data_IF_150759115819
#
_entry.id   IF_150759115819
#
_cell.length_a   1.000
_cell.length_b   1.000
_cell.length_c   1.000
_cell.angle_alpha   90.00
_cell.angle_beta   90.00
_cell.angle_gamma   90.00
#
_symmetry.space_group_name_H-M   'P 1'
#
loop_
_entity.id
_entity.type
_entity.pdbx_description
1 polymer ?
#
# COMPACT_ATOMS: atom_id res chain seq x y z
N UNK A 1 4.49 2.12 7.39
CA UNK A 1 4.99 1.72 6.36
C UNK A 1 4.25 1.46 4.89
N UNK A 2 4.50 1.17 3.78
CA UNK A 2 3.41 1.32 2.40
C UNK A 2 4.63 -0.16 1.56
N UNK A 3 3.92 -0.40 0.22
CA UNK A 3 4.90 -1.14 -0.79
C UNK A 3 5.57 -0.65 -1.27
N UNK A 4 5.82 0.85 -1.35
CA UNK A 4 7.25 1.78 -1.30
C UNK A 4 8.55 1.43 -0.37
N UNK A 5 8.42 0.66 0.86
CA UNK A 5 9.12 0.22 1.55
C UNK A 5 10.29 1.42 1.61
N UNK A 6 9.84 2.68 1.71
CA UNK A 6 11.07 3.78 1.77
C UNK A 6 10.99 4.34 3.69
N UNK A 7 9.97 3.79 4.24
CA UNK A 7 10.04 4.14 6.13
C UNK A 7 8.70 3.50 6.54
N UNK A 8 8.48 4.74 7.91
CA UNK A 8 7.26 4.59 8.91
C UNK A 8 6.39 6.16 8.34
N UNK A 9 5.60 6.01 8.37
CA UNK A 9 4.68 7.11 8.38
C UNK A 9 3.43 6.66 9.59
N UNK A 10 3.84 8.05 10.60
CA UNK A 10 2.80 7.83 11.37
C UNK A 10 1.86 9.25 11.68
N UNK A 11 0.90 8.97 11.87
CA UNK A 11 -0.04 10.00 12.09
C UNK A 11 -1.40 10.06 12.76
N UNK A 12 -1.43 11.34 13.53
CA UNK A 12 -2.57 11.43 14.77
C UNK A 12 -3.68 11.92 14.16
N UNK A 13 -4.93 10.97 14.18
CA UNK A 13 -5.92 11.81 13.88
C UNK A 13 -6.95 11.51 15.28
N UNK A 14 -8.21 12.43 15.90
CA UNK A 14 -9.00 12.16 16.71
C UNK A 14 -10.48 12.26 15.78
N UNK A 15 -11.07 10.91 16.11
CA UNK A 15 -12.30 10.33 15.19
C UNK A 15 -13.36 9.68 15.81
N UNK A 16 -14.51 9.59 15.88
CA UNK A 16 -15.39 9.05 16.44
C UNK A 16 -16.04 6.87 15.90
N UNK A 17 -14.43 6.85 14.88
CA UNK A 17 -14.11 5.67 14.06
C UNK A 17 -15.42 5.65 12.91
N UNK A 18 -16.46 6.68 12.71
CA UNK A 18 -17.56 6.45 11.83
C UNK A 18 -17.58 7.53 11.02
N UNK A 19 -17.84 9.25 11.54
CA UNK A 19 -18.31 10.33 10.61
C UNK A 19 -17.13 11.33 10.97
N UNK A 20 -16.51 11.37 12.14
CA UNK A 20 -15.76 12.57 12.27
C UNK A 20 -14.11 12.21 12.36
N UNK A 21 -13.73 13.29 11.76
CA UNK A 21 -11.94 12.74 11.71
C UNK A 21 -11.17 14.48 11.92
N UNK A 22 -10.61 14.33 12.53
CA UNK A 22 -9.30 15.97 13.10
C UNK A 22 -8.38 15.33 12.87
N UNK A 23 -7.60 15.88 12.00
CA UNK A 23 -5.87 15.78 11.56
C UNK A 23 -5.00 16.09 12.54
N UNK A 24 -4.16 15.61 13.17
CA UNK A 24 -3.26 15.98 14.22
C UNK A 24 -2.15 16.15 13.41
N UNK A 25 -1.02 15.88 14.22
CA UNK A 25 0.43 15.77 13.25
C UNK A 25 0.92 14.56 12.34
N UNK A 26 1.58 14.66 11.93
CA UNK A 26 2.33 13.39 11.23
C UNK A 26 3.51 13.81 11.22
N UNK A 27 4.70 12.70 10.85
CA UNK A 27 5.91 12.51 10.45
C UNK A 27 6.17 11.54 9.87
N UNK A 28 7.70 11.37 8.80
CA UNK A 28 8.14 10.19 8.55
C UNK A 28 9.49 9.60 9.29
N UNK A 29 9.21 8.57 9.28
CA UNK A 29 10.94 7.96 9.31
C UNK A 29 11.22 6.95 8.99
N UNK A 30 12.60 7.13 8.25
CA UNK A 30 12.83 6.34 6.50
C UNK A 30 13.64 5.17 7.41
N UNK A 31 13.63 4.26 6.64
CA UNK A 31 14.20 2.90 6.90
C UNK A 31 15.69 3.23 6.19
N UNK A 32 16.71 2.18 6.95
CA UNK A 32 18.03 2.45 6.48
C UNK A 32 18.40 1.67 5.08
N UNK A 33 18.85 1.61 3.90
CA UNK A 33 18.84 1.09 3.12
C UNK A 33 19.41 -0.80 3.29
N UNK A 34 20.01 -0.86 4.05
CA UNK A 34 20.32 -2.41 4.93
C UNK A 34 18.77 -3.57 5.02
N UNK A 35 18.16 -2.55 6.28
CA UNK A 35 16.56 -2.64 6.00
C UNK A 35 15.67 -2.68 5.47
N UNK A 36 15.88 -2.18 3.81
CA UNK A 36 15.03 -2.02 3.03
C UNK A 36 15.03 -3.40 1.98
N UNK A 37 16.65 -3.37 2.21
CA UNK A 37 16.71 -4.88 1.19
C UNK A 37 16.53 -5.85 2.02
N UNK A 38 16.67 -6.27 3.03
CA UNK A 38 15.81 -7.14 3.95
C UNK A 38 14.31 -7.33 3.64
N UNK A 39 13.56 -6.08 3.57
CA UNK A 39 12.18 -6.23 3.31
C UNK A 39 12.06 -6.88 2.00
N UNK A 40 12.55 -6.58 1.17
CA UNK A 40 12.44 -6.87 -0.49
C UNK A 40 12.56 -7.97 -0.11
N UNK A 41 13.86 -8.99 0.22
CA UNK A 41 14.26 -10.45 -0.10
C UNK A 41 12.91 -10.91 1.10
N UNK A 42 12.61 -10.64 2.25
CA UNK A 42 11.20 -11.46 2.56
C UNK A 42 10.14 -11.27 2.08
N UNK A 43 9.79 -9.91 1.19
CA UNK A 43 8.54 -10.19 0.03
C UNK A 43 8.75 -11.43 -0.82
N UNK A 44 9.58 -11.50 -1.37
CA UNK A 44 10.31 -12.79 -2.31
C UNK A 44 10.05 -14.19 -1.73
N UNK A 45 11.00 -14.11 -0.43
CA UNK A 45 10.30 -15.64 0.47
C UNK A 45 9.19 -15.61 0.78
N UNK A 46 7.95 -14.66 1.20
CA UNK A 46 6.88 -14.68 1.56
C UNK A 46 5.92 -15.13 0.18
N UNK A 47 6.27 -14.70 -1.46
CA UNK A 47 5.53 -15.73 -2.31
C UNK A 47 5.24 -17.03 -2.24
N UNK A 48 6.05 -18.36 -1.73
CA UNK A 48 5.30 -19.12 -1.48
C UNK A 48 4.31 -19.69 0.01
N UNK A 49 3.94 -18.79 0.60
CA UNK A 49 3.52 -19.12 1.62
C UNK A 49 2.38 -19.39 1.40
N UNK A 50 1.16 -20.64 1.98
CA UNK A 50 0.06 -20.44 1.90
C UNK A 50 -0.93 -20.52 3.33
N UNK A 51 0.28 -20.42 4.39
CA UNK A 51 -0.37 -19.97 5.83
C UNK A 51 -0.24 -18.85 6.68
N UNK A 52 -0.57 -17.76 6.24
CA UNK A 52 -0.47 -16.16 6.83
C UNK A 52 -0.22 -16.41 7.92
N UNK A 53 0.00 -16.93 9.07
CA UNK A 53 0.74 -17.12 10.61
C UNK A 53 2.08 -17.77 10.69
N UNK A 54 2.42 -18.53 9.42
CA UNK A 54 3.54 -18.72 9.00
C UNK A 54 5.16 -18.06 8.79
N UNK A 55 5.98 -17.97 9.53
CA UNK A 55 7.38 -17.50 9.46
C UNK A 55 8.44 -18.15 9.29
N UNK A 56 8.59 -18.36 7.74
CA UNK A 56 9.78 -19.03 8.03
C UNK A 56 10.89 -18.65 7.67
N UNK A 57 12.03 -19.07 8.07
CA UNK A 57 13.04 -18.79 7.48
C UNK A 57 13.49 -17.03 7.70
N UNK A 58 13.72 -16.26 7.22
CA UNK A 58 14.24 -14.71 8.11
C UNK A 58 12.81 -13.75 7.99
N UNK A 59 11.47 -14.48 7.84
CA UNK A 59 10.52 -13.41 7.83
C UNK A 59 10.13 -13.03 9.12
N UNK A 60 10.25 -14.08 10.42
CA UNK A 60 9.98 -13.65 11.76
C UNK A 60 11.50 -12.83 12.39
N UNK A 61 12.50 -12.52 11.80
CA UNK A 61 13.38 -12.10 12.35
C UNK A 61 12.86 -10.45 11.52
N UNK A 62 12.65 -10.05 10.85
CA UNK A 62 12.10 -9.13 9.76
C UNK A 62 10.61 -8.79 10.49
N UNK A 63 9.89 -9.80 10.91
CA UNK A 63 9.04 -8.75 11.33
C UNK A 63 9.29 -8.38 13.00
N UNK A 64 9.93 -8.99 13.65
CA UNK A 64 10.52 -8.56 14.61
C UNK A 64 11.15 -7.08 14.42
N UNK A 65 11.91 -6.49 13.78
CA UNK A 65 13.02 -5.49 13.51
C UNK A 65 11.92 -4.66 13.10
N UNK A 66 11.02 -5.32 12.23
CA UNK A 66 9.88 -3.95 11.85
C UNK A 66 9.21 -3.64 12.69
N UNK A 67 8.53 -4.22 13.48
CA UNK A 67 7.94 -3.98 14.70
C UNK A 67 8.83 -2.77 15.68
N UNK A 68 10.36 -3.48 16.09
CA UNK A 68 10.77 -2.85 16.89
C UNK A 68 11.17 -1.02 16.55
N UNK A 69 11.44 -1.15 14.82
CA UNK A 69 11.30 0.30 14.51
C UNK A 69 10.19 0.99 14.44
N UNK A 70 8.78 0.37 14.04
CA UNK A 70 7.49 0.69 14.94
C UNK A 70 7.64 1.51 15.85
N UNK A 71 7.86 0.87 16.96
CA UNK A 71 7.73 1.09 18.26
C UNK A 71 9.14 2.33 18.93
N UNK A 72 9.85 2.59 17.90
CA UNK A 72 10.65 3.33 17.99
C UNK A 72 10.44 5.43 17.08
N UNK A 73 9.65 4.18 16.03
CA UNK A 73 9.05 6.03 15.53
C UNK A 73 7.85 6.66 16.39
N UNK A 74 7.20 5.58 16.53
CA UNK A 74 5.62 6.06 17.93
C UNK A 74 6.16 6.79 18.71
N UNK A 75 7.99 6.21 19.42
CA UNK A 75 8.30 6.92 20.67
C UNK A 75 8.91 8.20 20.31
N UNK A 76 9.68 8.38 19.44
CA UNK A 76 9.79 9.95 18.56
C UNK A 76 9.34 10.37 18.15
N UNK A 77 7.69 10.36 17.23
CA UNK A 77 6.44 10.87 17.35
C UNK A 77 6.14 11.82 18.51
N UNK A 78 5.72 10.71 19.51
CA UNK A 78 5.16 11.58 20.72
C UNK A 78 6.07 12.72 21.28
N UNK A 79 7.75 12.07 21.23
CA UNK A 79 8.53 13.22 22.07
C UNK A 79 8.45 14.53 21.42
N UNK A 80 8.38 14.13 19.91
CA UNK A 80 8.39 15.53 19.04
C UNK A 80 7.48 16.48 19.08
N UNK A 81 6.40 15.61 19.66
CA UNK A 81 4.77 16.66 19.26
C UNK A 81 4.55 16.85 21.04
N UNK A 82 5.11 16.70 21.66
CA UNK A 82 5.31 16.64 23.00
C UNK A 82 3.34 15.90 23.32
N UNK A 83 3.45 14.77 23.00
CA UNK A 83 2.05 14.13 23.41
C UNK A 83 2.02 13.03 24.47
N UNK A 84 1.78 12.51 25.27
CA UNK A 84 1.80 11.53 26.28
C UNK A 84 1.27 10.01 25.56
N UNK A 85 2.24 9.10 25.75
CA UNK A 85 1.43 8.24 25.24
C UNK A 85 0.10 7.77 26.10
N UNK A 86 -0.26 8.75 26.97
CA UNK A 86 -1.48 8.49 28.13
C UNK A 86 -2.61 9.10 27.34
N UNK A 87 -2.45 9.70 26.16
CA UNK A 87 -3.54 10.55 25.46
C UNK A 87 -3.66 10.11 24.35
N UNK A 88 -3.20 8.34 23.97
CA UNK A 88 -3.42 7.59 22.21
C UNK A 88 -4.11 6.55 23.03
N UNK A 89 -5.36 6.21 22.50
CA UNK A 89 -6.41 5.30 22.74
C UNK A 89 -5.54 3.82 21.86
N UNK A 90 -5.28 4.00 21.02
CA UNK A 90 -5.24 2.78 20.47
C UNK A 90 -4.00 3.49 18.77
N UNK A 91 -3.44 2.15 18.69
CA UNK A 91 -2.31 2.25 16.84
C UNK A 91 -3.26 1.43 16.41
N UNK A 92 -3.33 2.30 15.28
CA UNK A 92 -3.85 1.41 13.91
C UNK A 92 -2.19 0.66 13.33
N UNK A 93 -1.82 -0.77 13.58
CA UNK A 93 -0.90 -1.03 12.65
C UNK A 93 -0.76 -1.90 11.53
N UNK A 94 -0.82 -0.81 10.12
CA UNK A 94 -0.85 -1.67 9.42
C UNK A 94 -0.25 -3.11 8.68
N UNK A 95 1.48 -2.84 9.36
CA UNK A 95 3.03 -3.71 9.27
C UNK A 95 2.89 -3.30 7.61
N UNK A 96 3.80 -4.65 7.23
CA UNK A 96 4.68 -4.48 5.59
C UNK A 96 3.57 -5.49 5.03
N UNK A 97 2.60 -5.32 4.23
CA UNK A 97 2.31 -6.50 3.01
C UNK A 97 3.25 -6.85 2.56
N UNK A 98 3.62 -8.32 2.36
CA UNK A 98 4.52 -8.81 1.67
C UNK A 98 3.67 -10.39 0.78
N UNK A 99 2.91 -10.22 0.88
CA UNK A 99 2.27 -11.07 0.14
C UNK A 99 0.20 -10.30 0.14
N UNK A 100 -0.23 -10.40 -1.20
CA UNK A 100 -1.65 -10.33 -1.18
C UNK A 100 -2.33 -10.90 -2.40
N UNK A 101 -3.06 -11.90 -1.88
CA UNK A 101 -3.76 -12.80 -3.13
C UNK A 101 -4.98 -13.18 -2.83
N UNK A 102 -6.40 -11.83 -3.07
CA UNK A 102 -7.46 -12.10 -2.91
C UNK A 102 -8.37 -13.05 -3.57
N UNK A 103 -9.32 -13.40 -3.41
CA UNK A 103 -9.93 -14.38 -3.89
C UNK A 103 -10.64 -14.80 -5.66
N UNK A 104 -10.31 -13.26 -6.08
CA UNK A 104 -11.17 -12.59 -7.64
C UNK A 104 -10.23 -12.48 -7.90
N UNK A 105 -9.07 -13.06 -7.94
CA UNK A 105 -7.85 -13.35 -8.77
C UNK A 105 -7.70 -14.72 -9.40
N UNK A 106 -8.17 -15.37 -8.37
CA UNK A 106 -7.91 -17.01 -9.50
C UNK A 106 -8.41 -17.06 -10.75
N UNK A 107 -8.79 -16.19 -11.29
CA UNK A 107 -9.58 -16.51 -12.47
C UNK A 107 -9.18 -15.88 -14.13
N UNK A 108 -7.79 -14.67 -13.72
CA UNK A 108 -7.82 -14.03 -15.17
C UNK A 108 -6.69 -14.25 -15.80
N UNK A 109 -5.77 -14.15 -15.32
CA UNK A 109 -4.18 -14.15 -15.93
C UNK A 109 -2.97 -14.57 -15.64
N UNK A 110 -2.21 -15.68 -15.21
CA UNK A 110 -1.65 -16.16 -14.31
C UNK A 110 -1.36 -17.81 -15.27
N UNK A 111 -0.08 -18.42 -15.79
CA UNK A 111 -0.14 -19.44 -16.69
C UNK A 111 -0.15 -20.42 -15.25
N UNK A 112 -1.98 -20.86 -14.94
CA UNK A 112 -2.08 -22.06 -14.20
C UNK A 112 -1.39 -22.76 -13.04
N UNK A 113 -0.65 -22.05 -12.40
CA UNK A 113 -0.52 -22.44 -11.10
C UNK A 113 -0.74 -21.66 -10.38
N UNK A 114 -0.95 -20.55 -9.95
CA UNK A 114 -1.61 -19.51 -9.30
C UNK A 114 -2.87 -19.76 -8.83
N UNK A 115 -3.81 -20.41 -9.16
CA UNK A 115 -5.21 -20.82 -9.41
C UNK A 115 -5.52 -21.59 -8.38
N UNK A 116 -4.65 -22.41 -7.82
CA UNK A 116 -4.62 -23.59 -6.82
C UNK A 116 -4.40 -23.19 -5.47
N UNK A 117 -3.70 -21.62 -5.24
CA UNK A 117 -3.57 -21.86 -3.88
C UNK A 117 -4.56 -20.65 -3.51
N UNK A 118 -5.14 -21.16 -1.89
CA UNK A 118 -5.85 -20.30 -1.53
C UNK A 118 -6.02 -18.75 -1.23
N UNK A 119 -7.10 -18.33 -1.14
CA UNK A 119 -6.73 -16.47 -1.05
C UNK A 119 -5.79 -16.54 0.23
N UNK A 120 -5.11 -15.36 0.61
CA UNK A 120 -4.01 -15.27 1.60
C UNK A 120 -3.87 -13.79 1.16
N UNK A 121 -4.00 -12.58 2.56
CA UNK A 121 -2.89 -11.89 2.89
C UNK A 121 -1.97 -12.01 3.43
N UNK A 122 -0.47 -11.22 3.58
CA UNK A 122 0.11 -11.72 5.19
C UNK A 122 0.79 -9.89 5.33
N UNK A 123 0.67 -9.60 6.07
CA UNK A 123 1.39 -8.15 6.37
C UNK A 123 2.67 -8.07 7.72
N UNK A 124 3.32 -8.54 7.30
CA UNK A 124 4.39 -8.39 8.17
C UNK A 124 3.91 -7.12 9.25
N UNK A 125 4.75 -7.80 10.80
CA UNK A 125 3.80 -6.44 12.40
C UNK A 125 3.39 -7.06 13.29
N UNK A 126 4.47 -7.45 14.30
CA UNK A 126 3.43 -8.29 15.89
C UNK A 126 2.98 -7.15 16.72
N UNK A 127 1.88 -7.22 16.49
CA UNK A 127 1.03 -6.09 17.09
C UNK A 127 1.02 -6.30 18.30
N UNK A 128 1.15 -7.99 19.31
CA UNK A 128 1.43 -7.96 20.46
C UNK A 128 2.49 -7.21 21.07
N UNK A 129 3.68 -7.31 20.16
CA UNK A 129 5.18 -6.78 20.57
C UNK A 129 4.97 -5.42 20.49
N UNK A 130 4.58 -4.75 20.06
CA UNK A 130 4.15 -3.17 19.32
C UNK A 130 3.08 -2.63 20.89
N UNK A 131 2.18 -3.04 20.91
CA UNK A 131 1.84 -2.68 22.16
C UNK A 131 2.35 -2.79 23.95
N UNK A 132 3.15 -4.19 23.41
CA UNK A 132 4.01 -4.07 24.50
C UNK A 132 5.49 -3.35 24.82
N UNK A 133 5.93 -2.86 23.63
CA UNK A 133 6.45 -1.68 23.39
C UNK A 133 6.31 -0.57 23.76
N UNK A 134 4.93 0.12 23.43
CA UNK A 134 4.76 1.22 23.44
C UNK A 134 3.68 1.59 25.00
N UNK A 135 3.27 0.63 24.97
CA UNK A 135 2.25 0.77 26.17
C UNK A 135 0.87 1.08 25.91
N UNK A 136 0.68 0.90 24.39
CA UNK A 136 -0.62 1.64 24.04
C UNK A 136 -0.97 0.47 23.33
N UNK A 137 -2.47 0.19 23.70
CA UNK A 137 -3.36 -0.59 22.80
C UNK A 137 -3.15 -0.65 21.25
N UNK A 138 -3.43 -2.06 20.33
CA UNK A 138 -3.00 -2.10 18.92
C UNK A 138 -3.28 -2.56 18.54
N UNK A 139 -4.19 -2.19 17.16
CA UNK A 139 -4.82 -2.98 16.22
C UNK A 139 -4.72 -3.14 15.36
N UNK A 140 -4.16 -4.23 14.60
CA UNK A 140 -3.62 -4.64 13.45
C UNK A 140 -3.67 -5.99 12.53
N UNK A 141 -3.15 -6.84 11.24
CA UNK A 141 -3.75 -7.53 10.73
C UNK A 141 -4.71 -7.13 10.09
N UNK A 142 -5.25 -5.60 9.31
CA UNK A 142 -6.69 -5.14 9.32
C UNK A 142 -7.22 -5.77 7.77
N UNK A 143 -6.20 -6.40 6.84
CA UNK A 143 -6.78 -6.87 5.99
C UNK A 143 -7.16 -8.54 5.90
N UNK A 144 -6.54 -9.18 6.77
CA UNK A 144 -6.87 -10.99 6.84
C UNK A 144 -8.38 -11.47 7.14
N UNK A 145 -8.91 -10.51 7.87
CA UNK A 145 -10.40 -10.82 8.04
C UNK A 145 -11.38 -9.96 6.92
N UNK A 146 -10.72 -9.41 6.19
CA UNK A 146 -11.85 -9.15 5.06
C UNK A 146 -11.59 -10.18 3.62
N UNK A 147 -10.47 -10.64 3.39
CA UNK A 147 -10.31 -11.41 3.08
C UNK A 147 -10.29 -12.96 3.22
N UNK A 148 -10.40 -12.91 4.03
CA UNK A 148 -11.13 -14.57 4.99
C UNK A 148 -12.79 -14.28 4.63
N UNK A 149 -13.21 -13.37 4.63
CA UNK A 149 -14.34 -13.41 4.04
C UNK A 149 -14.90 -13.17 2.59
N UNK A 150 -14.05 -13.08 2.03
CA UNK A 150 -14.09 -13.22 0.56
C UNK A 150 -14.18 -12.06 0.00
N UNK A 151 -13.53 -10.77 0.84
CA UNK A 151 -13.61 -9.50 0.01
C UNK A 151 -11.96 -9.38 -0.17
N UNK A 152 -11.71 -8.16 -0.83
CA UNK A 152 -10.30 -7.96 -1.83
C UNK A 152 -9.53 -7.35 -0.78
N UNK A 153 -9.48 -7.31 0.63
CA UNK A 153 -8.96 -6.85 1.81
C UNK A 153 -8.15 -5.82 1.47
N UNK A 154 -8.05 -4.64 -0.03
CA UNK A 154 -7.94 -3.73 -0.09
C UNK A 154 -8.81 -2.93 -1.34
N UNK A 155 -9.15 -1.24 -1.11
CA UNK A 155 -8.47 -0.77 -0.29
C UNK A 155 -9.37 -0.69 0.68
N UNK A 156 -8.78 -0.38 1.94
CA UNK A 156 -9.40 -0.17 3.64
C UNK A 156 -9.62 1.29 3.92
N UNK A 157 -9.15 2.26 3.05
CA UNK A 157 -9.31 3.71 3.70
C UNK A 157 -10.18 4.35 2.95
N UNK A 158 -11.06 4.14 2.05
CA UNK A 158 -12.74 4.62 1.39
C UNK A 158 -13.92 4.63 2.95
N UNK A 159 -13.42 4.37 3.75
CA UNK A 159 -14.17 4.53 5.22
C UNK A 159 -13.64 6.06 5.54
N UNK A 160 -12.01 6.04 6.18
CA UNK A 160 -11.90 7.35 6.15
C UNK A 160 -12.38 8.50 5.09
N UNK A 161 -11.86 8.18 3.36
CA UNK A 161 -12.29 9.17 2.71
C UNK A 161 -13.71 9.52 2.61
N UNK A 162 -15.16 8.41 3.03
CA UNK A 162 -16.53 9.19 3.24
C UNK A 162 -16.34 10.16 4.62
N UNK A 163 -15.78 9.42 5.33
CA UNK A 163 -15.64 10.56 6.45
C UNK A 163 -14.98 12.29 6.65
N UNK A 164 -13.75 12.24 6.08
CA UNK A 164 -13.67 13.26 5.70
C UNK A 164 -14.15 14.13 4.27
N UNK A 165 -14.87 13.11 3.79
CA UNK A 165 -16.14 13.96 2.35
C UNK A 165 -17.18 14.72 2.84
N UNK A 166 -17.01 13.97 4.59
CA UNK A 166 -18.81 14.82 5.14
C UNK A 166 -19.22 15.45 5.26
N UNK A 167 -17.94 16.26 5.45
CA UNK A 167 -18.21 18.05 5.15
C UNK A 167 -18.32 19.27 3.84
N UNK A 168 -17.60 18.19 2.98
CA UNK A 168 -17.75 18.85 1.91
C UNK A 168 -19.15 18.73 1.05
N UNK A 169 -19.71 19.40 0.50
CA UNK A 169 -21.02 19.88 -0.56
C UNK A 169 -21.09 19.01 -1.41
N UNK A 170 -19.96 19.05 -2.16
CA UNK A 170 -19.70 18.71 -3.48
C UNK A 170 -19.82 17.12 -3.44
N UNK A 171 -21.04 16.53 -4.72
CA UNK A 171 -21.45 15.24 -4.79
C UNK A 171 -21.49 15.30 -6.24
N UNK A 172 -21.20 14.01 -6.91
CA UNK A 172 -20.01 13.26 -6.75
C UNK A 172 -18.53 13.67 -6.35
N UNK A 173 -18.31 13.15 -5.80
CA UNK A 173 -16.73 13.52 -5.03
C UNK A 173 -15.69 11.33 -5.34
N UNK A 174 -13.98 12.32 -5.91
CA UNK A 174 -13.45 11.62 -5.67
C UNK A 174 -12.32 11.65 -5.24
N UNK A 175 -11.62 10.66 -4.77
CA UNK A 175 -10.67 10.89 -3.96
C UNK A 175 -9.72 9.59 -4.98
N UNK A 176 -8.33 10.24 -5.71
CA UNK A 176 -7.49 9.59 -6.15
C UNK A 176 -6.14 9.94 -5.67
N UNK A 177 -5.64 8.11 -5.07
CA UNK A 177 -4.39 8.03 -4.93
C UNK A 177 -3.67 7.33 -5.77
N UNK A 178 -2.26 7.71 -6.18
CA UNK A 178 -1.32 7.48 -6.94
C UNK A 178 -0.13 7.41 -5.92
N UNK A 179 -0.08 6.46 -5.99
CA UNK A 179 1.42 5.11 -5.00
C UNK A 179 1.97 4.86 -6.07
N UNK A 180 2.44 3.36 -5.87
CA UNK A 180 2.92 2.65 -7.08
C UNK A 180 2.36 1.57 -7.68
N UNK A 181 0.85 1.47 -7.40
CA UNK A 181 -0.36 1.26 -8.02
C UNK A 181 -1.48 2.25 -7.70
N UNK A 182 -2.12 2.87 -8.29
CA UNK A 182 -3.39 3.98 -8.32
C UNK A 182 -4.34 3.66 -8.27
N UNK A 183 -5.51 4.39 -7.04
CA UNK A 183 -6.15 3.80 -6.65
C UNK A 183 -7.25 4.91 -6.38
N UNK A 184 -8.43 4.96 -7.00
CA UNK A 184 -10.27 5.40 -6.15
C UNK A 184 -10.69 5.09 -5.61
N UNK A 185 -11.60 6.28 -4.47
CA UNK A 185 -12.39 5.84 -3.59
C UNK A 185 -13.62 7.18 -4.35
N UNK A 186 -14.77 6.46 -5.08
CA UNK A 186 -15.27 7.69 -5.67
C UNK A 186 -16.83 7.08 -4.74
N UNK A 187 -17.10 8.31 -3.90
CA UNK A 187 -18.69 9.06 -3.48
C UNK A 187 -19.69 9.03 -3.91
N UNK A 188 -20.84 8.74 -4.37
CA UNK A 188 -21.91 9.10 -5.42
C UNK A 188 -22.91 10.07 -4.13
N UNK A 189 -23.43 10.45 -5.09
CA UNK A 189 -25.10 11.76 -5.00
C UNK A 189 -25.80 10.96 -3.81
N UNK A 190 -25.87 9.66 -3.94
CA UNK A 190 -26.75 9.05 -2.93
C UNK A 190 -25.81 7.98 -2.18
N UNK A 191 -24.87 8.59 -1.66
CA UNK A 191 -23.67 7.93 -0.51
C UNK A 191 -22.96 6.93 -0.87
N UNK A 192 -23.42 6.21 -2.12
CA UNK A 192 -22.63 5.07 -2.43
C UNK A 192 -20.89 5.14 -2.72
N UNK A 193 -20.06 3.91 -1.98
CA UNK A 193 -19.34 3.89 -1.80
C UNK A 193 -18.60 3.41 -2.59
N UNK A 194 -17.38 3.21 -3.66
CA UNK A 194 -16.80 2.26 -4.73
C UNK A 194 -15.21 2.88 -4.84
N UNK A 195 -14.97 2.05 -4.48
CA UNK A 195 -13.29 2.13 -4.35
C UNK A 195 -12.35 0.63 -5.25
N UNK A 196 -11.07 1.21 -6.13
CA UNK A 196 -10.72 -0.16 -6.91
C UNK A 196 -9.47 0.48 -7.28
N UNK A 197 -8.24 -0.31 -7.22
CA UNK A 197 -7.57 0.30 -8.13
C UNK A 197 -7.70 0.19 -9.97
N UNK A 198 -6.94 1.62 -9.93
CA UNK A 198 -7.54 2.05 -11.27
C UNK A 198 -5.97 1.65 -12.66
N UNK A 199 -4.92 1.43 -12.23
CA UNK A 199 -4.04 0.98 -12.90
C UNK A 199 -2.81 1.23 -12.29
N UNK A 200 -1.47 1.32 -12.78
CA UNK A 200 -0.69 1.47 -12.52
C UNK A 200 -0.29 3.16 -11.93
N UNK A 201 0.42 3.42 -10.83
CA UNK A 201 1.03 4.26 -10.67
C UNK A 201 2.55 4.96 -10.72
N UNK A 202 3.16 4.73 -9.53
CA UNK A 202 4.82 5.59 -9.92
C UNK A 202 5.67 4.56 -9.99
N UNK A 203 5.12 3.18 -9.55
CA UNK A 203 6.07 1.84 -9.76
C UNK A 203 6.77 2.00 -10.56
N UNK A 204 6.19 1.87 -11.65
CA UNK A 204 6.70 1.76 -13.57
C UNK A 204 8.17 3.20 -13.58
N UNK A 205 7.11 4.04 -13.20
CA UNK A 205 8.15 5.32 -13.21
C UNK A 205 9.22 5.38 -12.52
N UNK A 206 9.24 4.87 -11.57
CA UNK A 206 10.39 4.82 -10.25
C UNK A 206 11.74 4.05 -10.51
N UNK A 207 10.86 2.62 -11.24
CA UNK A 207 11.90 1.49 -11.50
C UNK A 207 12.66 2.05 -13.05
N UNK A 208 11.75 2.64 -13.66
CA UNK A 208 12.55 3.22 -15.66
C UNK A 208 13.54 4.30 -14.76
N UNK A 209 13.04 5.27 -14.04
CA UNK A 209 13.97 6.16 -14.06
C UNK A 209 15.50 5.56 -13.12
N UNK A 210 14.98 4.43 -11.79
CA UNK A 210 16.28 4.04 -10.83
C UNK A 210 17.17 3.23 -12.50
N UNK A 211 16.42 2.41 -13.28
CA UNK A 211 16.96 1.62 -14.29
C UNK A 211 18.22 2.15 -15.14
N UNK A 212 17.48 3.58 -15.57
CA UNK A 212 18.27 4.30 -17.21
C UNK A 212 19.19 5.27 -15.96
N UNK A 213 19.08 5.96 -14.52
CA UNK A 213 19.78 7.04 -14.15
C UNK A 213 20.38 6.59 -13.17
N UNK A 214 20.21 5.55 -11.95
CA UNK A 214 20.68 5.53 -10.79
C UNK A 214 19.54 5.89 -9.84
N UNK A 215 19.18 6.98 -10.02
CA UNK A 215 18.23 7.97 -8.99
C UNK A 215 16.73 7.10 -8.65
N UNK A 216 16.53 7.06 -7.08
CA UNK A 216 15.06 6.57 -7.45
C UNK A 216 13.83 6.60 -7.72
N UNK A 217 13.83 8.36 -8.04
CA UNK A 217 12.30 8.28 -8.78
C UNK A 217 12.92 9.95 -9.97
N UNK A 218 11.78 10.55 -10.75
CA UNK A 218 12.14 11.33 -11.19
C UNK A 218 11.75 12.39 -10.35
N UNK A 219 12.74 13.40 -10.42
CA UNK A 219 12.71 14.70 -9.48
C UNK A 219 11.76 15.79 -9.79
N UNK A 220 10.50 16.17 -9.29
CA UNK A 220 9.32 17.00 -10.27
C UNK A 220 8.98 16.68 -11.86
N UNK A 221 9.24 15.48 -12.01
CA UNK A 221 8.74 15.14 -13.54
C UNK A 221 10.03 15.78 -14.90
N UNK A 222 11.20 16.37 -14.16
CA UNK A 222 12.19 16.78 -15.16
C UNK A 222 12.59 15.82 -15.93
N UNK A 223 12.90 14.64 -16.03
CA UNK A 223 13.07 13.69 -17.30
C UNK A 223 12.16 13.33 -18.45
N UNK A 224 10.97 13.07 -17.76
CA UNK A 224 9.55 13.20 -18.47
C UNK A 224 9.22 14.52 -19.27
N UNK A 225 9.57 15.26 -18.45
CA UNK A 225 9.13 16.48 -19.23
C UNK A 225 10.40 17.27 -20.52
N UNK A 226 11.20 16.28 -21.05
CA UNK A 226 12.38 16.01 -21.71
C UNK A 226 11.93 15.11 -22.87
N UNK A 227 11.07 13.94 -22.86
CA UNK A 227 10.82 13.37 -23.63
C UNK A 227 9.71 13.60 -24.36
N UNK A 228 9.13 12.37 -25.10
CA UNK A 228 7.60 12.79 -25.76
C UNK A 228 7.02 11.44 -25.56
N UNK A 229 5.43 11.82 -25.67
CA UNK A 229 4.15 10.47 -25.74
C UNK A 229 4.58 9.58 -26.96
N UNK A 230 4.73 8.37 -26.58
CA UNK A 230 4.59 7.59 -27.81
C UNK A 230 3.01 6.64 -27.93
N UNK A 231 2.14 7.03 -28.13
CA UNK A 231 0.81 6.83 -28.41
C UNK A 231 0.54 5.04 -28.77
N UNK A 232 1.61 5.02 -29.66
CA UNK A 232 1.44 3.06 -29.84
C UNK A 232 1.34 2.85 -28.55
N UNK A 233 2.33 2.49 -27.93
CA UNK A 233 3.25 2.20 -26.29
C UNK A 233 1.71 2.52 -25.70
N UNK A 234 1.23 3.71 -25.29
CA UNK A 234 0.32 4.02 -24.64
C UNK A 234 -1.28 3.37 -25.01
N UNK A 235 -1.65 2.75 -25.87
CA UNK A 235 -2.92 2.31 -26.28
C UNK A 235 -2.54 0.72 -25.91
N UNK A 236 -1.59 -0.02 -26.34
CA UNK A 236 -0.87 -1.58 -25.85
C UNK A 236 -1.18 -1.48 -24.22
N UNK A 237 -1.15 -0.22 -23.46
CA UNK A 237 -1.16 -0.68 -22.01
C UNK A 237 -2.22 -0.45 -21.53
N UNK A 238 -3.24 0.55 -22.44
CA UNK A 238 -4.55 0.73 -22.22
C UNK A 238 -5.37 -0.66 -22.63
N UNK A 239 -4.73 -1.71 -23.56
CA UNK A 239 -5.30 -2.57 -24.28
C UNK A 239 -4.65 -3.84 -22.60
N UNK A 240 -4.40 -3.51 -21.67
CA UNK A 240 -4.41 -4.23 -20.27
C UNK A 240 -5.88 -4.77 -19.91
N UNK A 241 -5.84 -5.99 -20.11
CA UNK A 241 -7.21 -6.59 -19.23
C UNK A 241 -7.86 -6.00 -17.85
N UNK A 242 -6.69 -5.79 -17.02
CA UNK A 242 -7.35 -4.82 -16.29
C UNK A 242 -8.55 -3.79 -16.09
N UNK A 243 -8.28 -3.09 -17.19
CA UNK A 243 -8.93 -1.92 -17.76
C UNK A 243 -10.69 -2.01 -17.86
N UNK A 244 -10.85 -3.71 -18.75
CA UNK A 244 -12.31 -4.43 -18.68
C UNK A 244 -12.56 -4.80 -17.62
N UNK A 245 -12.08 -4.97 -16.72
CA UNK A 245 -12.66 -5.65 -15.31
C UNK A 245 -14.03 -5.15 -14.66
N UNK A 246 -14.76 -5.68 -14.20
CA UNK A 246 -15.86 -5.03 -13.22
C UNK A 246 -15.55 -4.44 -11.81
N UNK A 247 -15.99 -3.65 -11.24
CA UNK A 247 -15.23 -2.96 -10.06
C UNK A 247 -16.09 -3.65 -9.31
N UNK A 248 -15.80 -4.14 -7.65
CA UNK A 248 -14.54 -3.85 -7.66
C UNK A 248 -13.84 -5.12 -8.21
N UNK A 249 -12.25 -4.08 -7.95
CA UNK A 249 -11.17 -5.02 -9.03
C UNK A 249 -9.37 -4.28 -8.06
N UNK A 250 -8.57 -5.17 -7.90
CA UNK A 250 -7.26 -4.80 -7.37
C UNK A 250 -6.17 -5.02 -8.44
N UNK A 251 -5.08 -4.67 -8.18
CA UNK A 251 -3.99 -4.78 -8.75
C UNK A 251 -3.00 -5.04 -7.94
N UNK A 252 -2.12 -5.92 -8.51
CA UNK A 252 -0.35 -5.68 -7.66
C UNK A 252 0.78 -4.85 -8.09
N UNK A 253 1.41 -4.25 -7.90
CA UNK A 253 2.19 -4.19 -8.64
C UNK A 253 3.47 -4.56 -9.70
N UNK A 254 3.06 -5.36 -9.80
CA UNK A 254 4.14 -6.48 -10.98
C UNK A 254 2.85 -6.84 -12.17
N UNK A 255 1.61 -6.28 -12.64
CA UNK A 255 0.70 -7.07 -12.75
C UNK A 255 1.25 -6.28 -14.35
N UNK A 256 1.44 -4.89 -14.26
CA UNK A 256 2.18 -4.25 -15.33
C UNK A 256 4.20 -4.44 -15.22
N UNK A 257 4.29 -4.07 -16.56
CA UNK A 257 5.57 -4.27 -16.53
C UNK A 257 6.63 -3.56 -17.71
N UNK A 258 8.11 -3.14 -17.68
CA UNK A 258 8.09 -1.79 -18.57
C UNK A 258 8.73 -2.78 -20.20
N UNK A 259 8.22 -3.95 -20.75
CA UNK A 259 8.44 -5.07 -21.29
C UNK A 259 8.30 -3.41 -22.86
N UNK A 260 7.16 -3.28 -22.35
CA UNK A 260 6.48 -2.29 -23.68
C UNK A 260 7.36 -1.42 -23.91
N UNK A 261 8.04 -0.65 -23.23
CA UNK A 261 8.90 0.63 -23.71
C UNK A 261 10.57 0.15 -23.08
N UNK A 262 11.00 -0.61 -23.53
CA UNK A 262 11.91 -1.59 -24.02
C UNK A 262 12.24 -0.99 -25.33
N UNK A 263 13.86 -0.27 -25.30
CA UNK A 263 14.26 0.55 -26.21
C UNK A 263 13.84 1.71 -26.75
N UNK A 264 12.97 2.35 -25.87
CA UNK A 264 12.96 3.78 -25.87
C UNK A 264 14.14 4.90 -25.37
N UNK A 265 14.34 5.99 -25.17
CA UNK A 265 15.53 6.76 -24.49
C UNK A 265 14.73 6.67 -23.27
N UNK A 266 15.36 7.01 -22.18
CA UNK A 266 15.01 7.32 -20.98
C UNK A 266 13.90 8.43 -20.54
N UNK A 267 13.92 9.51 -21.24
CA UNK A 267 13.08 10.25 -20.90
C UNK A 267 11.59 10.11 -22.16
N UNK A 268 11.62 8.96 -22.90
CA UNK A 268 10.45 8.86 -23.64
C UNK A 268 9.31 7.86 -22.67
#
# INVERSE_FOLDING_TARGET
SGTSMDGIDVALIETDGEHEVVRGPHATYGYPPEFRERLREATNDAHALTNRRARPGRLGEVERELTERHAEAVAAFLTDTAISSTEIDVIGFHGQTVLHRPASRATSFGNGTDSQLPPITVQLGDGELLAKLTGIDVVYDLRAADVEAGGQGAPLVPVYHSALAAKLPQRPLAFLNIGGVANVTWIGGDGRLIAFDTGPGNALLDDWVLRHTGRPYDANGNLARSGKVHEDVLQQYLMHPHFEQPVPKSLDRNDFTLDLVEGLSPAD
#
